data_IF_930823916508
#
_entry.id   IF_930823916508
#
_cell.length_a   1.000
_cell.length_b   1.000
_cell.length_c   1.000
_cell.angle_alpha   90.00
_cell.angle_beta   90.00
_cell.angle_gamma   90.00
#
_symmetry.space_group_name_H-M   'P 1'
#
loop_
_entity.id
_entity.type
_entity.pdbx_description
1 polymer ?
#
# COMPACT_ATOMS: atom_id res chain seq x y z
N UNK A 1 -17.05 32.78 24.73
CA UNK A 1 -16.37 32.35 24.14
C UNK A 1 -15.30 31.48 24.06
N UNK A 2 -15.32 30.09 23.71
CA UNK A 2 -14.45 29.34 24.53
C UNK A 2 -13.36 28.95 23.56
N UNK A 3 -12.18 29.58 23.32
CA UNK A 3 -11.10 28.97 22.16
C UNK A 3 -10.41 27.33 22.87
N UNK A 4 -10.59 26.97 22.15
CA UNK A 4 -10.03 25.26 22.23
C UNK A 4 -8.74 25.10 21.12
N UNK A 5 -7.45 25.73 21.99
CA UNK A 5 -5.86 25.30 20.84
C UNK A 5 -5.65 23.86 21.26
N UNK A 6 -6.19 23.06 20.11
CA UNK A 6 -5.96 22.07 20.14
C UNK A 6 -4.16 21.93 19.55
N UNK A 7 -3.76 21.87 20.86
CA UNK A 7 -2.21 21.10 20.47
C UNK A 7 -1.96 19.94 19.57
N UNK A 8 -1.70 19.56 18.68
CA UNK A 8 -1.20 18.45 17.85
C UNK A 8 -0.14 17.58 18.56
N UNK A 9 -0.90 16.39 18.88
CA UNK A 9 0.15 15.21 19.56
C UNK A 9 1.34 15.26 18.53
N UNK A 10 2.48 15.06 19.21
CA UNK A 10 3.19 14.76 18.35
C UNK A 10 3.82 13.34 18.57
N UNK A 11 2.74 12.33 17.85
CA UNK A 11 3.02 11.07 17.49
C UNK A 11 3.79 10.54 16.61
N UNK A 12 4.89 10.95 15.89
CA UNK A 12 5.84 9.79 15.05
C UNK A 12 5.76 8.61 15.78
N UNK A 13 4.77 7.58 14.72
CA UNK A 13 4.30 6.31 14.77
C UNK A 13 4.70 4.86 13.84
N UNK A 14 6.56 5.77 13.32
CA UNK A 14 7.37 4.37 13.09
C UNK A 14 7.78 3.77 13.73
N UNK A 15 7.99 2.23 13.34
CA UNK A 15 8.69 1.37 14.48
C UNK A 15 10.07 1.76 14.51
N UNK A 16 10.61 2.76 13.57
CA UNK A 16 11.88 3.66 13.76
C UNK A 16 12.45 4.84 14.96
N UNK A 17 10.91 5.13 15.37
CA UNK A 17 11.27 6.50 16.43
C UNK A 17 11.47 6.03 17.34
N UNK A 18 11.70 4.33 17.98
CA UNK A 18 12.36 3.84 19.11
C UNK A 18 13.78 4.25 18.84
N UNK A 19 13.91 2.99 17.65
CA UNK A 19 15.20 2.74 16.99
C UNK A 19 16.19 4.13 16.63
N UNK A 20 15.26 5.19 16.50
CA UNK A 20 16.29 6.44 16.19
C UNK A 20 16.67 7.11 17.66
N UNK A 21 15.67 6.91 18.41
CA UNK A 21 15.77 7.64 19.54
C UNK A 21 16.94 7.29 20.25
N UNK A 22 17.03 5.45 20.28
CA UNK A 22 17.86 4.46 20.83
C UNK A 22 19.45 5.10 19.94
N UNK A 23 19.43 5.03 18.79
CA UNK A 23 20.40 5.33 17.79
C UNK A 23 21.01 6.82 18.15
N UNK A 24 20.19 8.28 18.43
CA UNK A 24 20.93 9.13 18.70
C UNK A 24 20.72 9.36 20.51
N UNK A 25 21.00 8.29 20.92
CA UNK A 25 21.00 8.65 22.70
C UNK A 25 22.73 7.78 22.99
N UNK A 26 22.92 6.93 21.72
CA UNK A 26 24.58 6.68 21.92
C UNK A 26 25.22 6.94 20.67
N UNK A 27 24.96 7.43 19.52
CA UNK A 27 25.91 8.16 18.74
C UNK A 27 26.58 9.41 19.75
N UNK A 28 27.73 9.23 19.85
CA UNK A 28 28.87 11.07 20.09
C UNK A 28 28.75 11.73 18.60
N UNK A 29 29.02 13.17 18.72
CA UNK A 29 29.23 13.86 17.45
C UNK A 29 30.40 13.40 16.70
N UNK A 30 30.19 13.56 15.38
CA UNK A 30 30.54 13.21 14.17
C UNK A 30 30.65 14.11 13.35
N UNK A 31 32.30 13.92 12.76
CA UNK A 31 32.98 14.93 12.02
C UNK A 31 32.86 15.08 10.84
N UNK A 32 31.44 13.89 10.02
CA UNK A 32 31.32 14.23 8.62
C UNK A 32 30.07 13.26 8.95
N UNK A 33 29.44 12.85 7.28
CA UNK A 33 28.43 12.39 6.72
C UNK A 33 28.93 10.86 6.62
N UNK A 34 30.39 10.89 6.48
CA UNK A 34 30.82 8.93 6.62
C UNK A 34 30.96 8.77 8.06
N UNK A 35 31.75 9.60 8.87
CA UNK A 35 32.01 9.10 10.30
C UNK A 35 30.29 8.63 10.60
N UNK A 36 29.32 9.22 10.21
CA UNK A 36 27.77 9.34 11.26
C UNK A 36 27.08 8.09 10.61
N UNK A 37 27.35 7.39 9.13
CA UNK A 37 27.11 6.69 8.41
C UNK A 37 28.14 5.61 9.30
N UNK A 38 29.25 4.90 9.37
CA UNK A 38 29.72 4.07 10.08
C UNK A 38 28.91 3.96 11.19
N UNK A 39 29.50 5.24 12.09
CA UNK A 39 28.83 4.81 13.96
C UNK A 39 27.60 4.56 13.54
N UNK A 40 26.68 4.76 12.72
CA UNK A 40 25.09 4.41 12.97
C UNK A 40 24.92 2.64 12.57
N UNK A 41 26.05 1.99 11.57
CA UNK A 41 25.99 1.00 10.97
C UNK A 41 26.12 0.17 12.21
N UNK A 42 27.62 0.51 12.65
CA UNK A 42 28.69 -0.23 14.00
C UNK A 42 27.66 -0.20 14.90
N UNK A 43 26.60 0.64 15.36
CA UNK A 43 25.86 1.00 16.37
C UNK A 43 24.41 -0.17 15.96
N UNK A 44 24.01 -0.46 14.87
CA UNK A 44 22.79 -1.22 14.53
C UNK A 44 23.09 -2.61 14.72
N UNK A 45 24.34 -2.57 13.71
CA UNK A 45 24.97 -4.13 14.21
C UNK A 45 25.18 -4.93 15.86
N UNK A 46 25.60 -3.39 16.62
CA UNK A 46 26.09 -4.05 17.60
C UNK A 46 24.68 -4.40 18.51
N UNK A 47 23.51 -4.16 17.95
CA UNK A 47 22.67 -4.40 18.76
C UNK A 47 21.91 -6.07 18.99
N UNK A 48 21.33 -6.34 20.27
CA UNK A 48 21.42 -7.88 20.53
C UNK A 48 19.79 -8.14 19.80
N UNK A 49 19.45 -9.40 19.45
CA UNK A 49 18.09 -10.14 19.05
C UNK A 49 17.42 -9.10 19.92
N UNK A 50 17.29 -9.42 21.30
CA UNK A 50 16.50 -9.11 21.95
C UNK A 50 16.43 -7.71 22.31
N UNK A 51 17.47 -6.59 22.16
CA UNK A 51 17.00 -5.01 22.00
C UNK A 51 16.14 -4.89 20.50
N UNK A 52 16.43 -5.62 19.34
CA UNK A 52 15.24 -5.53 18.11
C UNK A 52 13.86 -6.33 18.67
N UNK A 53 14.12 -7.20 19.43
CA UNK A 53 12.65 -7.92 20.38
C UNK A 53 11.68 -6.90 20.66
N UNK A 54 12.83 -6.18 21.95
CA UNK A 54 12.04 -4.64 22.14
C UNK A 54 11.14 -3.61 21.63
N UNK A 55 11.62 -3.43 20.25
CA UNK A 55 11.21 -2.73 19.48
C UNK A 55 9.97 -2.92 19.09
N UNK A 56 9.79 -4.09 18.81
CA UNK A 56 8.57 -4.64 17.89
C UNK A 56 7.43 -4.64 19.07
N UNK A 57 7.71 -5.07 20.42
CA UNK A 57 6.85 -5.09 21.65
C UNK A 57 6.41 -3.98 22.07
N UNK A 58 7.43 -3.29 22.04
CA UNK A 58 6.89 -1.19 22.08
C UNK A 58 5.90 -0.75 21.39
N UNK A 59 5.99 -0.70 19.79
CA UNK A 59 5.50 -0.77 18.71
C UNK A 59 4.30 -1.41 19.11
N UNK A 60 3.97 -3.15 19.23
CA UNK A 60 2.61 -3.60 19.67
C UNK A 60 1.89 -3.00 20.95
N UNK A 61 2.55 -2.37 21.77
CA UNK A 61 1.98 -1.70 22.93
C UNK A 61 1.35 -0.75 22.53
N UNK A 62 2.00 0.52 22.25
CA UNK A 62 1.87 1.93 20.98
C UNK A 62 0.56 1.57 20.03
N UNK A 63 0.20 0.16 19.35
CA UNK A 63 -0.24 0.16 18.72
C UNK A 63 -1.88 -0.28 19.61
N UNK A 64 -1.79 -1.01 20.20
CA UNK A 64 -2.78 -1.47 21.13
C UNK A 64 -3.66 -0.26 22.12
N UNK A 65 -2.63 0.87 22.48
CA UNK A 65 -2.67 1.53 23.43
C UNK A 65 -3.87 2.83 21.77
N UNK A 66 -3.26 2.74 20.55
CA UNK A 66 -3.96 3.42 19.49
C UNK A 66 -5.47 2.99 19.23
N UNK A 67 -5.40 1.70 19.58
CA UNK A 67 -6.73 0.51 19.46
C UNK A 67 -7.74 1.30 20.70
N UNK A 68 -7.26 1.21 21.60
CA UNK A 68 -7.93 1.26 22.94
C UNK A 68 -8.44 3.22 22.93
N UNK A 69 -7.42 4.17 22.86
CA UNK A 69 -8.11 4.97 22.64
C UNK A 69 -8.81 5.17 21.71
N UNK A 70 -9.41 4.70 20.82
CA UNK A 70 -9.70 5.58 19.54
C UNK A 70 -9.10 6.47 19.04
N UNK A 71 -8.22 6.21 18.52
CA UNK A 71 -7.11 7.21 17.96
C UNK A 71 -7.29 6.74 16.55
N UNK A 72 -8.59 6.59 15.66
CA UNK A 72 -8.34 6.08 14.36
C UNK A 72 -7.53 6.84 13.48
N UNK A 73 -7.26 8.36 13.49
CA UNK A 73 -6.54 9.04 12.47
C UNK A 73 -4.76 8.31 12.60
N UNK A 74 -4.60 7.62 13.70
CA UNK A 74 -3.13 6.81 13.51
C UNK A 74 -3.30 5.88 12.83
N UNK A 75 -4.71 5.08 13.51
CA UNK A 75 -4.20 3.64 12.61
C UNK A 75 -4.44 3.94 11.42
N UNK A 76 -5.40 5.07 10.53
CA UNK A 76 -5.20 5.06 9.02
C UNK A 76 -3.64 6.09 8.50
N UNK A 77 -2.76 6.68 9.31
CA UNK A 77 -1.51 6.96 8.77
C UNK A 77 -0.79 5.87 9.39
N UNK A 78 -0.82 4.67 9.63
CA UNK A 78 -0.15 3.39 9.95
C UNK A 78 -0.45 2.50 9.12
N UNK A 79 -2.13 2.35 8.90
CA UNK A 79 -2.44 1.75 7.56
C UNK A 79 -1.97 2.40 6.08
N UNK A 80 -2.04 3.56 5.37
CA UNK A 80 -1.13 4.42 5.04
C UNK A 80 -0.08 3.98 4.14
N UNK A 81 0.72 3.46 5.08
CA UNK A 81 2.23 2.84 5.05
C UNK A 81 2.23 1.30 4.28
N UNK A 82 1.26 0.69 4.83
CA UNK A 82 1.16 -0.73 4.36
C UNK A 82 0.28 -0.86 2.90
N UNK A 83 0.65 -2.09 2.12
CA UNK A 83 0.22 -2.35 1.14
C UNK A 83 -1.37 -2.30 1.27
N UNK A 84 -2.27 -1.87 0.29
CA UNK A 84 -3.66 -1.21 0.61
C UNK A 84 -4.25 -2.78 0.11
N UNK A 85 -4.00 -3.57 -0.25
CA UNK A 85 -4.77 -4.78 -0.94
C UNK A 85 -4.66 -5.53 0.23
N UNK A 86 -3.62 -5.72 1.32
CA UNK A 86 -3.28 -6.21 2.75
C UNK A 86 -3.58 -5.78 3.42
N UNK A 87 -3.44 -4.31 3.68
CA UNK A 87 -4.78 -4.08 4.74
C UNK A 87 -6.18 -4.10 4.46
N UNK A 88 -6.90 -4.05 3.47
CA UNK A 88 -8.16 -4.48 3.08
C UNK A 88 -8.59 -5.63 3.20
N UNK A 89 -7.46 -6.74 2.68
CA UNK A 89 -7.92 -8.52 3.08
C UNK A 89 -8.24 -8.55 4.89
N UNK A 90 -6.92 -8.00 5.54
CA UNK A 90 -7.19 -8.18 6.91
C UNK A 90 -7.67 -7.67 7.44
N UNK A 91 -8.34 -6.53 7.61
CA UNK A 91 -9.22 -5.24 8.31
C UNK A 91 -10.61 -5.53 7.78
N UNK A 92 -10.82 -5.89 5.90
CA UNK A 92 -12.28 -6.21 6.07
C UNK A 92 -12.93 -7.18 6.89
N UNK A 93 -14.57 -6.54 7.34
CA UNK A 93 -15.37 -7.29 8.39
C UNK A 93 -14.79 -7.85 9.63
N UNK A 94 -13.68 -7.43 9.75
CA UNK A 94 -12.84 -8.07 11.46
C UNK A 94 -13.70 -7.81 12.60
N UNK A 95 -13.97 -6.39 12.45
CA UNK A 95 -14.76 -5.65 13.55
C UNK A 95 -15.27 -3.86 13.02
N UNK A 96 -16.61 -4.03 14.14
CA UNK A 96 -17.14 -2.74 13.45
C UNK A 96 -16.28 -1.30 13.12
N UNK A 97 -15.41 -1.70 13.67
CA UNK A 97 -14.38 -0.07 14.04
C UNK A 97 -13.61 -0.48 12.82
N UNK A 98 -12.59 -1.31 12.73
CA UNK A 98 -11.30 -1.45 11.79
C UNK A 98 -12.14 -1.47 10.00
N UNK A 99 -13.39 -1.81 10.25
CA UNK A 99 -14.37 -2.03 9.10
C UNK A 99 -14.95 -0.54 8.38
N UNK A 100 -15.01 0.23 9.44
CA UNK A 100 -15.22 2.04 9.43
C UNK A 100 -13.64 2.69 8.43
N UNK A 101 -12.96 1.67 8.72
CA UNK A 101 -11.42 2.42 8.48
C UNK A 101 -11.07 1.90 7.25
N UNK A 102 -11.34 0.74 6.17
CA UNK A 102 -11.55 -0.64 5.54
C UNK A 102 -12.60 0.45 4.39
N UNK A 103 -13.40 1.18 4.82
CA UNK A 103 -14.12 1.81 3.90
C UNK A 103 -13.71 2.96 3.77
N UNK A 104 -12.52 3.80 4.11
CA UNK A 104 -12.11 4.78 3.89
C UNK A 104 -11.58 5.35 2.52
N UNK A 105 -11.81 6.71 1.87
CA UNK A 105 -11.49 6.72 0.65
C UNK A 105 -9.61 6.54 0.37
N UNK A 106 -9.00 6.52 1.60
CA UNK A 106 -7.60 6.63 1.13
C UNK A 106 -7.27 4.83 0.55
N UNK A 107 -7.58 4.28 1.04
CA UNK A 107 -7.56 2.70 0.99
C UNK A 107 -8.49 2.33 0.03
N UNK A 108 -9.75 3.21 -0.85
CA UNK A 108 -10.75 2.04 -1.23
C UNK A 108 -10.73 3.03 -2.68
N UNK A 109 -10.32 4.43 -2.59
CA UNK A 109 -10.38 5.26 -4.30
C UNK A 109 -9.29 4.69 -5.02
N UNK A 110 -8.50 5.02 -4.88
CA UNK A 110 -6.74 4.45 -5.82
C UNK A 110 -6.38 2.65 -4.89
N UNK A 111 -6.71 1.81 -5.58
CA UNK A 111 -6.99 -0.01 -5.14
C UNK A 111 -6.10 -0.42 -6.24
N UNK A 112 -4.61 -0.61 -5.81
CA UNK A 112 -3.64 -1.68 -6.39
C UNK A 112 -3.81 -2.74 -5.84
N UNK A 113 -4.10 -4.09 -7.06
CA UNK A 113 -4.96 -5.57 -6.98
C UNK A 113 -3.66 -6.36 -7.25
N UNK A 114 -2.58 -6.16 -6.36
CA UNK A 114 -1.06 -6.71 -7.32
C UNK A 114 -0.29 -6.52 -5.87
N UNK A 115 0.70 -7.50 -5.84
CA UNK A 115 2.10 -7.37 -4.73
C UNK A 115 3.01 -6.60 -5.91
N UNK A 116 3.72 -5.95 -4.94
CA UNK A 116 4.94 -5.02 -5.34
C UNK A 116 5.82 -5.70 -4.47
N UNK A 117 6.94 -6.54 -4.85
CA UNK A 117 8.13 -6.81 -4.26
C UNK A 117 9.38 -5.99 -3.65
N UNK A 118 10.29 -5.72 -2.92
CA UNK A 118 10.93 -4.61 -2.90
C UNK A 118 12.38 -4.59 -3.90
N UNK A 119 12.42 -5.35 -5.15
CA UNK A 119 12.87 -5.12 -6.12
C UNK A 119 12.11 -4.61 -7.65
N UNK A 120 10.92 -4.09 -6.65
CA UNK A 120 9.77 -3.64 -7.70
C UNK A 120 9.24 -4.64 -8.98
N UNK A 121 9.41 -5.56 -8.79
CA UNK A 121 8.34 -6.64 -9.57
C UNK A 121 7.33 -6.66 -8.99
N UNK A 122 6.73 -6.84 -9.82
CA UNK A 122 5.09 -6.95 -9.47
C UNK A 122 4.53 -8.16 -10.00
N UNK A 123 3.63 -9.27 -8.92
CA UNK A 123 3.36 -10.50 -9.01
C UNK A 123 1.93 -10.41 -8.75
N UNK A 124 1.26 -11.42 -9.33
CA UNK A 124 -0.10 -12.01 -9.11
C UNK A 124 -0.50 -12.20 -7.80
N UNK A 125 -1.42 -11.59 -7.47
CA UNK A 125 -1.83 -11.83 -5.69
C UNK A 125 -2.47 -13.60 -5.48
N UNK A 126 -1.93 -14.38 -5.06
CA UNK A 126 -2.66 -15.56 -4.88
C UNK A 126 -4.24 -15.85 -5.04
N UNK A 127 -4.87 -17.26 -5.65
CA UNK A 127 -5.69 -16.95 -5.75
C UNK A 127 -6.71 -17.12 -4.85
N UNK A 128 -6.07 -17.74 -3.48
CA UNK A 128 -7.22 -17.53 -2.44
C UNK A 128 -7.56 -15.83 -2.02
N UNK A 129 -6.61 -15.16 -2.10
CA UNK A 129 -6.97 -13.64 -1.64
C UNK A 129 -7.54 -13.16 -2.96
N UNK A 130 -7.26 -13.30 -4.35
CA UNK A 130 -8.09 -12.98 -5.01
C UNK A 130 -9.42 -13.62 -5.01
N UNK A 131 -9.35 -14.21 -4.86
CA UNK A 131 -11.20 -14.95 -4.86
C UNK A 131 -11.99 -14.37 -3.50
N UNK A 132 -11.08 -13.95 -2.39
CA UNK A 132 -11.90 -13.08 -1.64
C UNK A 132 -12.12 -12.21 -1.43
N UNK A 133 -11.25 -11.53 -2.33
CA UNK A 133 -11.64 -9.64 -2.93
C UNK A 133 -12.33 -9.82 -4.02
N UNK A 134 -12.48 -10.75 -4.81
CA UNK A 134 -13.99 -10.62 -5.83
C UNK A 134 -15.35 -11.35 -5.42
N UNK A 135 -15.42 -11.85 -4.57
CA UNK A 135 -16.19 -12.68 -4.31
C UNK A 135 -16.84 -11.90 -2.66
N UNK A 136 -16.13 -10.93 -1.84
CA UNK A 136 -16.45 -10.08 -0.40
C UNK A 136 -16.18 -8.77 -0.54
N UNK A 137 -15.03 -8.91 -0.92
CA UNK A 137 -14.55 -7.10 -0.69
C UNK A 137 -14.70 -6.20 -1.33
N UNK A 138 -14.50 -6.63 -2.96
CA UNK A 138 -14.71 -5.73 -4.00
C UNK A 138 -16.77 -5.03 -3.84
N UNK A 139 -17.28 -6.25 -3.81
CA UNK A 139 -18.88 -6.22 -4.47
C UNK A 139 -19.33 -4.56 -2.77
N UNK A 140 -18.13 -4.69 -1.60
CA UNK A 140 -18.77 -3.54 -0.78
C UNK A 140 -17.74 -2.04 -1.10
N UNK A 141 -17.22 -2.49 -1.70
CA UNK A 141 -16.17 -0.92 -1.82
C UNK A 141 -16.11 -0.37 -3.57
N UNK A 142 -17.10 -1.42 -4.64
CA UNK A 142 -16.98 -0.88 -5.70
C UNK A 142 -17.34 0.48 -5.89
N UNK A 143 -18.28 1.05 -5.43
CA UNK A 143 -18.83 2.41 -5.51
C UNK A 143 -17.85 3.27 -5.27
N UNK A 144 -16.35 3.40 -4.22
CA UNK A 144 -15.74 3.90 -4.32
C UNK A 144 -14.35 3.59 -4.89
N UNK A 145 -14.28 2.90 -5.58
CA UNK A 145 -13.00 2.50 -6.63
C UNK A 145 -12.98 3.74 -7.52
N UNK A 146 -12.50 4.57 -7.96
CA UNK A 146 -11.73 5.45 -9.23
C UNK A 146 -10.72 4.83 -9.97
N UNK A 147 -9.98 4.39 -9.30
CA UNK A 147 -8.36 3.82 -9.64
C UNK A 147 -8.56 2.36 -9.34
N UNK A 148 -8.25 1.42 -10.46
CA UNK A 148 -7.52 0.64 -10.53
C UNK A 148 -6.28 -0.28 -11.06
N UNK A 149 -5.26 -1.04 -10.08
CA UNK A 149 -4.41 -0.97 -10.66
C UNK A 149 -4.25 -2.72 -10.71
N UNK A 150 -4.00 -3.40 -11.95
CA UNK A 150 -4.57 -4.89 -11.87
C UNK A 150 -3.17 -5.73 -12.75
N UNK A 151 -3.03 -6.80 -12.57
CA UNK A 151 -2.24 -7.45 -13.17
C UNK A 151 -2.83 -8.40 -13.81
N UNK A 152 -2.24 -8.11 -15.50
CA UNK A 152 -3.05 -9.05 -16.56
C UNK A 152 -4.01 -10.35 -16.16
N UNK A 153 -2.98 -11.30 -15.18
CA UNK A 153 -3.88 -12.49 -15.58
C UNK A 153 -5.41 -12.55 -14.21
N UNK A 154 -5.13 -11.34 -13.44
CA UNK A 154 -6.26 -11.10 -12.48
C UNK A 154 -7.41 -10.31 -13.07
N UNK A 155 -7.23 -9.44 -14.24
CA UNK A 155 -7.70 -8.56 -14.51
C UNK A 155 -9.53 -8.89 -15.19
N UNK A 156 -9.16 -10.14 -15.56
CA UNK A 156 -11.02 -10.67 -15.92
C UNK A 156 -11.64 -10.97 -15.03
N UNK A 157 -11.26 -11.39 -14.12
CA UNK A 157 -12.09 -12.09 -12.53
C UNK A 157 -12.00 -11.04 -11.52
N UNK A 158 -11.09 -9.71 -11.60
CA UNK A 158 -11.65 -8.32 -10.65
C UNK A 158 -12.69 -7.61 -11.59
N UNK A 159 -12.81 -7.14 -13.16
CA UNK A 159 -13.64 -6.66 -13.71
C UNK A 159 -14.73 -6.95 -13.79
N UNK A 160 -14.92 -8.53 -14.12
CA UNK A 160 -16.44 -9.80 -13.45
C UNK A 160 -17.25 -9.57 -12.15
N UNK A 161 -16.52 -9.23 -11.93
CA UNK A 161 -16.83 -9.52 -9.94
C UNK A 161 -17.63 -8.59 -9.41
N UNK A 162 -17.70 -7.02 -9.86
CA UNK A 162 -18.65 -6.36 -9.67
C UNK A 162 -19.10 -5.11 -10.49
N UNK A 163 -19.91 -4.39 -10.50
CA UNK A 163 -19.90 -2.91 -11.52
C UNK A 163 -19.09 -1.83 -10.59
N UNK A 164 -18.01 -1.16 -11.34
CA UNK A 164 -17.56 0.10 -10.78
C UNK A 164 -18.02 1.38 -11.00
N UNK A 165 -19.18 2.12 -10.71
CA UNK A 165 -19.88 3.16 -11.54
C UNK A 165 -18.95 4.14 -11.59
N UNK A 166 -18.05 4.28 -10.08
CA UNK A 166 -17.09 5.46 -10.75
C UNK A 166 -15.61 5.64 -10.73
N UNK A 167 -15.32 4.25 -11.50
CA UNK A 167 -13.96 3.61 -12.17
C UNK A 167 -13.83 4.79 -13.30
N UNK A 168 -12.79 5.69 -12.67
CA UNK A 168 -12.37 6.18 -13.72
C UNK A 168 -11.06 5.85 -14.26
N UNK A 169 -10.64 5.54 -14.04
CA UNK A 169 -9.27 4.79 -14.61
C UNK A 169 -8.55 3.50 -14.15
N UNK A 170 -8.31 2.59 -15.12
CA UNK A 170 -7.35 1.01 -14.98
C UNK A 170 -6.26 1.50 -15.31
N UNK A 171 -5.46 1.00 -14.57
CA UNK A 171 -4.18 0.55 -14.70
C UNK A 171 -3.70 -1.11 -15.39
N UNK A 172 -2.98 -1.45 -16.13
CA UNK A 172 -2.94 -2.83 -16.26
C UNK A 172 -1.03 -3.10 -16.06
N UNK A 173 -0.64 -4.08 -15.60
CA UNK A 173 0.54 -4.26 -15.54
C UNK A 173 0.71 -5.49 -16.13
N UNK A 174 2.12 -6.18 -16.33
CA UNK A 174 2.68 -7.71 -16.85
C UNK A 174 1.72 -7.79 -18.21
N UNK A 175 1.43 -6.95 -19.07
CA UNK A 175 0.23 -7.23 -20.21
C UNK A 175 1.30 -7.80 -21.34
N UNK A 176 0.90 -8.98 -21.78
CA UNK A 176 1.82 -9.08 -23.08
C UNK A 176 1.31 -8.12 -24.18
N UNK A 177 1.99 -7.53 -25.22
CA UNK A 177 1.67 -7.15 -26.48
C UNK A 177 0.34 -7.83 -27.10
N UNK A 178 0.74 -8.59 -27.61
CA UNK A 178 -0.30 -9.68 -28.32
C UNK A 178 -1.89 -9.32 -27.48
N UNK A 179 -1.97 -9.95 -26.27
CA UNK A 179 -3.10 -9.78 -25.04
C UNK A 179 -3.94 -8.54 -25.40
N UNK A 180 -2.59 -7.43 -25.16
CA UNK A 180 -3.20 -6.43 -25.03
C UNK A 180 -4.08 -5.89 -26.73
N UNK A 181 -3.76 -6.35 -27.65
CA UNK A 181 -4.09 -5.55 -28.85
C UNK A 181 -5.70 -6.10 -28.90
N UNK A 182 -5.20 -7.79 -28.63
CA UNK A 182 -6.48 -8.70 -28.59
C UNK A 182 -7.59 -7.73 -27.70
N UNK A 183 -7.20 -7.52 -26.77
CA UNK A 183 -8.41 -7.24 -25.61
C UNK A 183 -8.52 -5.77 -26.49
N UNK A 184 -8.00 -4.39 -26.58
CA UNK A 184 -8.60 -3.60 -27.47
C UNK A 184 -8.82 -3.41 -29.13
N UNK A 185 -8.59 -4.16 -29.09
CA UNK A 185 -8.97 -3.82 -30.95
C UNK A 185 -10.41 -3.08 -31.01
N UNK A 186 -10.94 -2.62 -31.34
CA UNK A 186 -12.51 -2.03 -31.88
C UNK A 186 -12.64 -0.63 -30.64
N UNK A 187 -12.14 -0.77 -29.51
CA UNK A 187 -12.31 0.19 -28.60
C UNK A 187 -11.56 1.53 -28.59
N UNK A 188 -11.79 2.85 -28.50
CA UNK A 188 -11.46 4.01 -28.89
C UNK A 188 -10.77 4.18 -27.17
N UNK A 189 -9.48 3.96 -27.04
CA UNK A 189 -9.04 4.04 -25.27
C UNK A 189 -7.75 5.29 -25.99
N UNK A 190 -7.38 6.02 -24.48
CA UNK A 190 -6.65 6.26 -24.74
C UNK A 190 -5.58 5.86 -24.00
N UNK A 191 -4.62 5.31 -25.01
CA UNK A 191 -3.39 4.45 -24.35
C UNK A 191 -2.11 5.41 -23.93
N UNK A 192 -1.43 5.43 -22.39
CA UNK A 192 -0.62 6.15 -22.20
C UNK A 192 0.08 5.03 -21.97
N UNK A 193 1.64 4.16 -22.21
CA UNK A 193 2.29 3.30 -21.85
C UNK A 193 3.73 4.37 -21.08
N UNK A 194 3.95 3.99 -19.81
CA UNK A 194 5.02 4.20 -19.18
C UNK A 194 6.06 2.91 -19.22
N UNK A 195 7.08 2.95 -20.03
CA UNK A 195 8.02 2.31 -20.18
C UNK A 195 8.89 2.56 -18.48
N UNK A 196 8.71 1.65 -17.34
CA UNK A 196 9.81 1.84 -16.37
C UNK A 196 11.09 1.79 -16.63
N UNK A 197 12.38 2.81 -16.57
CA UNK A 197 13.53 2.39 -17.67
C UNK A 197 14.47 1.83 -16.41
N UNK A 198 14.35 1.38 -15.36
CA UNK A 198 15.30 0.75 -14.54
C UNK A 198 15.52 -0.75 -14.59
N UNK A 199 14.80 -1.50 -15.53
CA UNK A 199 14.77 -2.94 -16.20
C UNK A 199 15.96 -2.54 -17.20
N UNK A 200 17.54 -3.11 -16.06
CA UNK A 200 18.59 -3.35 -17.65
C UNK A 200 18.90 -4.52 -18.19
N UNK A 201 17.90 -5.82 -18.27
CA UNK A 201 18.26 -6.58 -19.43
C UNK A 201 16.91 -6.71 -20.76
N UNK A 202 17.02 -6.63 -21.49
CA UNK A 202 16.39 -6.80 -22.46
C UNK A 202 14.96 -7.40 -23.17
N UNK A 203 14.54 -8.73 -21.74
CA UNK A 203 13.51 -9.83 -21.85
C UNK A 203 12.37 -9.26 -21.02
N UNK A 204 12.02 -8.30 -20.24
CA UNK A 204 10.72 -8.37 -19.58
C UNK A 204 10.55 -6.67 -19.75
N UNK A 205 9.36 -7.07 -20.86
CA UNK A 205 8.93 -5.33 -21.35
C UNK A 205 7.79 -5.55 -19.71
N UNK A 206 7.90 -5.01 -18.92
CA UNK A 206 6.77 -4.42 -17.93
C UNK A 206 5.96 -2.88 -18.30
N UNK A 207 5.29 -3.33 -19.35
CA UNK A 207 4.20 -2.08 -19.91
C UNK A 207 3.07 -1.82 -19.02
N UNK A 208 2.70 -0.56 -18.92
CA UNK A 208 2.03 0.18 -17.97
C UNK A 208 0.83 0.56 -18.54
N UNK A 209 -0.21 0.27 -19.02
CA UNK A 209 -1.78 0.63 -19.81
C UNK A 209 -2.44 1.53 -19.09
N UNK A 210 -2.66 2.61 -18.81
CA UNK A 210 -3.69 3.56 -18.18
C UNK A 210 -5.23 3.42 -19.30
N UNK A 211 -6.47 3.53 -18.58
CA UNK A 211 -7.31 3.38 -19.47
C UNK A 211 -8.05 4.04 -19.11
N UNK A 212 -9.29 5.09 -20.07
CA UNK A 212 -10.30 6.33 -19.30
C UNK A 212 -11.78 5.63 -19.61
N UNK A 213 -12.29 5.18 -18.55
CA UNK A 213 -14.13 5.15 -18.48
C UNK A 213 -14.55 6.03 -19.16
N UNK A 214 -15.19 5.56 -20.59
CA UNK A 214 -16.56 5.47 -21.40
C UNK A 214 -16.99 4.28 -21.74
N UNK A 215 -16.59 3.25 -21.00
CA UNK A 215 -17.02 2.14 -20.96
C UNK A 215 -17.40 1.10 -19.73
N UNK A 216 -18.54 1.77 -19.01
CA UNK A 216 -19.06 0.66 -18.29
C UNK A 216 -20.98 1.53 -18.45
N UNK A 217 -21.33 0.54 -19.06
CA UNK A 217 -23.13 1.16 -19.14
C UNK A 217 -23.48 -0.43 -19.47
#
# INVERSE_FOLDING_TARGET
MRTYTLTRPRYSFSVHVWLFDLIKRNLTDQSGSQSLYDAVVNFVHSLSNEEYKKTFEKWFERMQLCIDSQADEILVIIFKKLAKVEVLYSLFDVNKRLNKISHDTAFTNDLPILMSASDGLIYSLPDLILDRFCSYILPKIHEKIEWLHLESRSMERILLATNYPNLYEISLHNIQPKTAINLFTGKIFYYYSSYDRHIKSINEINSRINFWSSLIR
#
